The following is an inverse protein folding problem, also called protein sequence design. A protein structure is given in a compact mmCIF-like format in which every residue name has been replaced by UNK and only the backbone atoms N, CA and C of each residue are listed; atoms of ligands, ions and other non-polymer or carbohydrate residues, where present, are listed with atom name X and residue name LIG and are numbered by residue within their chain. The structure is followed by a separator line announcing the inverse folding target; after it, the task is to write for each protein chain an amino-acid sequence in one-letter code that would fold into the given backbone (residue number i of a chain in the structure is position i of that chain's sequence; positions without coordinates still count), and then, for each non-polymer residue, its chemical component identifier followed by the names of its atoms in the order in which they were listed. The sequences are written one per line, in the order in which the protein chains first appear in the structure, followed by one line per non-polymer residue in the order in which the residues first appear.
data_IF_300240969034
#
_entry.id   IF_300240969034
#
_cell.length_a   1.000
_cell.length_b   1.000
_cell.length_c   1.000
_cell.angle_alpha   90.00
_cell.angle_beta   90.00
_cell.angle_gamma   90.00
#
_symmetry.space_group_name_H-M   'P 1'
#
loop_
_entity.id
_entity.type
_entity.pdbx_description
1 polymer ?
#
# COMPACT_ATOMS: atom_id res chain seq x y z
N UNK A 1 -4.92 6.02 -6.24
CA UNK A 1 -5.93 7.25 -7.23
C UNK A 1 -7.42 6.50 -7.02
N UNK A 2 -8.09 7.34 -6.04
CA UNK A 2 -9.53 6.91 -5.70
C UNK A 2 -9.87 6.96 -7.12
N UNK A 3 -10.89 5.58 -7.72
CA UNK A 3 -11.80 5.49 -8.48
C UNK A 3 -13.13 5.26 -8.27
N UNK A 4 -14.22 5.22 -9.35
CA UNK A 4 -15.79 5.12 -8.68
C UNK A 4 -15.97 4.29 -7.31
N UNK A 5 -15.25 2.72 -7.78
CA UNK A 5 -15.93 1.46 -6.25
C UNK A 5 -14.65 2.04 -5.46
N UNK A 6 -13.71 2.64 -5.39
CA UNK A 6 -13.20 2.85 -4.18
C UNK A 6 -14.41 4.06 -3.59
N UNK A 7 -15.14 4.92 -4.36
CA UNK A 7 -16.24 5.51 -3.59
C UNK A 7 -17.12 5.31 -3.33
N UNK A 8 -17.59 3.68 -3.70
CA UNK A 8 -18.84 3.77 -3.10
C UNK A 8 -18.74 2.91 -1.74
N UNK A 9 -17.09 2.32 -2.19
CA UNK A 9 -16.78 1.26 -0.81
C UNK A 9 -17.00 1.67 0.57
N UNK A 10 -16.21 3.25 0.11
CA UNK A 10 -16.04 4.52 1.37
C UNK A 10 -17.79 4.15 2.00
N UNK A 11 -18.48 4.79 0.95
CA UNK A 11 -19.99 5.67 1.15
C UNK A 11 -20.70 4.60 2.03
N UNK A 12 -20.63 3.19 1.50
CA UNK A 12 -21.11 2.02 1.95
C UNK A 12 -20.89 2.04 3.18
N UNK A 13 -19.48 2.60 3.58
CA UNK A 13 -19.18 1.83 5.04
C UNK A 13 -18.48 0.66 5.06
N UNK A 14 -17.57 0.42 4.16
CA UNK A 14 -17.37 -1.18 3.73
C UNK A 14 -15.65 -1.07 4.99
N UNK A 15 -15.83 -2.52 4.59
CA UNK A 15 -14.82 -2.93 5.89
C UNK A 15 -13.51 -2.72 5.75
N UNK A 16 -12.14 -2.01 6.17
CA UNK A 16 -11.04 -1.95 5.60
C UNK A 16 -10.49 -2.98 4.95
N UNK A 17 -10.77 -4.10 5.22
CA UNK A 17 -10.06 -5.46 4.56
C UNK A 17 -10.54 -5.13 3.18
N UNK A 18 -11.84 -4.60 2.88
CA UNK A 18 -12.59 -4.51 1.16
C UNK A 18 -11.81 -3.54 0.83
N UNK A 19 -11.90 -2.34 1.20
CA UNK A 19 -11.11 -1.32 1.04
C UNK A 19 -9.52 -1.87 0.39
N UNK A 20 -9.02 -2.13 1.58
CA UNK A 20 -7.75 -2.75 0.70
C UNK A 20 -7.35 -3.56 -0.13
N UNK A 21 -8.47 -5.05 -0.30
CA UNK A 21 -8.67 -5.55 -1.50
C UNK A 21 -8.47 -5.03 -2.53
N UNK A 22 -9.48 -3.95 -2.47
CA UNK A 22 -10.07 -3.05 -3.48
C UNK A 22 -8.60 -1.99 -3.88
N UNK A 23 -7.75 -1.91 -2.88
CA UNK A 23 -6.39 -0.97 -3.69
C UNK A 23 -5.75 -1.56 -3.50
N UNK A 24 -4.93 -2.88 -3.39
CA UNK A 24 -3.96 -3.88 -3.43
C UNK A 24 -3.84 -4.36 -5.32
N UNK A 25 -5.43 -4.28 -5.50
CA UNK A 25 -5.44 -5.14 -7.18
C UNK A 25 -4.99 -3.84 -8.04
N UNK A 26 -4.46 -2.45 -7.15
CA UNK A 26 -3.84 -1.41 -8.19
C UNK A 26 -2.82 -0.80 -7.89
N UNK A 27 -2.55 -0.88 -6.75
CA UNK A 27 -1.34 0.25 -6.23
C UNK A 27 -0.31 -1.04 -5.36
N UNK A 28 0.71 -1.13 -5.59
CA UNK A 28 1.14 -1.56 -5.00
C UNK A 28 1.70 -1.12 -3.42
N UNK A 29 1.58 -2.13 -2.67
CA UNK A 29 2.31 -1.52 -1.47
C UNK A 29 3.18 -1.03 -1.11
N UNK A 30 3.46 -0.42 0.28
CA UNK A 30 4.27 0.47 0.54
C UNK A 30 5.84 -0.01 0.72
N UNK A 31 5.88 -1.32 1.07
CA UNK A 31 7.00 -2.37 1.11
C UNK A 31 7.03 -2.67 -0.19
N UNK A 32 6.39 -2.80 -1.05
CA UNK A 32 7.08 -3.47 -2.89
C UNK A 32 7.24 -2.45 -2.89
N UNK A 33 7.10 -0.87 -3.39
CA UNK A 33 7.50 0.38 -3.46
C UNK A 33 9.16 0.58 -3.22
N UNK A 34 8.85 0.14 -1.79
CA UNK A 34 10.14 0.17 -1.14
C UNK A 34 11.40 -0.74 -2.01
N UNK A 35 11.19 -2.08 -1.52
CA UNK A 35 11.79 -2.91 -2.55
C UNK A 35 12.41 -2.55 -3.57
N UNK A 36 11.69 -2.44 -4.66
CA UNK A 36 11.70 -1.43 -5.90
C UNK A 36 12.89 -0.29 -5.67
N UNK A 37 12.96 0.30 -4.61
CA UNK A 37 14.20 1.99 -4.53
C UNK A 37 15.17 1.42 -4.05
N UNK A 38 15.12 0.44 -3.27
CA UNK A 38 16.36 -0.73 -2.94
C UNK A 38 17.24 -1.05 -4.12
N UNK A 39 16.00 -1.95 -4.87
CA UNK A 39 16.92 -2.63 -6.09
C UNK A 39 17.59 -1.40 -6.89
N UNK A 40 16.87 -0.43 -7.09
CA UNK A 40 17.54 1.24 -7.78
C UNK A 40 18.32 1.55 -6.98
N UNK A 41 18.85 1.28 -5.55
CA UNK A 41 20.11 2.15 -4.94
C UNK A 41 19.77 3.49 -4.58
N UNK A 42 18.17 3.86 -4.39
CA UNK A 42 17.78 4.89 -3.63
C UNK A 42 18.21 5.36 -2.62
N UNK A 43 17.41 3.49 -1.65
CA UNK A 43 17.91 3.69 -0.17
C UNK A 43 18.05 2.27 0.63
N UNK A 44 17.97 2.20 1.75
CA UNK A 44 18.82 0.75 2.40
C UNK A 44 17.35 0.08 2.49
N UNK A 45 17.63 -1.23 2.62
CA UNK A 45 16.84 -2.47 3.51
C UNK A 45 16.56 -2.08 4.45
N UNK A 46 17.34 -1.56 5.37
CA UNK A 46 17.41 -1.20 6.65
C UNK A 46 16.39 -0.20 7.06
N UNK A 47 16.48 0.71 6.03
CA UNK A 47 15.56 1.88 6.41
C UNK A 47 13.80 1.48 5.93
N UNK A 48 13.90 0.69 4.56
CA UNK A 48 12.65 0.17 4.75
C UNK A 48 12.04 -0.76 5.51
N UNK A 49 12.74 -1.02 6.46
CA UNK A 49 12.24 -2.51 7.04
C UNK A 49 12.02 -1.67 8.52
N UNK A 50 12.71 -0.41 8.81
CA UNK A 50 12.24 0.24 9.60
C UNK A 50 11.20 1.28 9.48
N UNK A 51 11.15 1.32 8.38
CA UNK A 51 9.29 2.38 8.37
C UNK A 51 8.14 1.25 8.18
N UNK A 52 8.58 -0.09 7.83
CA UNK A 52 7.03 -0.87 7.75
C UNK A 52 6.59 -2.02 8.76
N UNK A 53 7.95 -1.88 9.74
CA UNK A 53 7.80 -2.66 11.15
C UNK A 53 6.48 -2.18 11.72
N UNK A 54 5.74 -1.10 11.43
CA UNK A 54 4.44 -0.43 12.40
C UNK A 54 3.48 -1.44 12.01
N UNK A 55 3.28 -1.52 10.36
CA UNK A 55 2.42 -2.29 10.16
C UNK A 55 2.35 -3.84 9.67
N UNK A 56 3.55 -4.85 10.82
CA UNK A 56 3.42 -5.88 10.53
C UNK A 56 2.84 -6.68 11.90
#
# INVERSE_FOLDING_TARGET
VVDETARRLVHDGASEQALERHARARTPSLREDGLRRVLAGETSAEELLRVTREEA
#
